data_IF_651309118724
#
_entry.id   IF_651309118724
#
_cell.length_a   1.000
_cell.length_b   1.000
_cell.length_c   1.000
_cell.angle_alpha   90.00
_cell.angle_beta   90.00
_cell.angle_gamma   90.00
#
_symmetry.space_group_name_H-M   'P 1'
#
loop_
_entity.id
_entity.type
_entity.pdbx_description
1 polymer ?
#
# COMPACT_ATOMS: atom_id res chain seq x y z
N UNK A 1 11.46 38.93 -29.68
CA UNK A 1 11.94 38.86 -28.30
C UNK A 1 11.14 38.34 -27.56
N UNK A 2 11.19 36.70 -26.98
CA UNK A 2 9.96 36.54 -25.79
C UNK A 2 10.35 36.48 -24.38
N UNK A 3 9.35 37.17 -23.87
CA UNK A 3 9.41 37.76 -22.17
C UNK A 3 9.94 36.88 -21.52
N UNK A 4 11.23 36.36 -20.83
CA UNK A 4 11.69 35.47 -19.92
C UNK A 4 10.57 35.79 -18.33
N UNK A 5 9.88 34.70 -17.88
CA UNK A 5 9.06 34.50 -16.68
C UNK A 5 10.05 34.78 -15.63
N UNK A 6 10.26 35.80 -15.44
CA UNK A 6 11.09 36.32 -14.29
C UNK A 6 10.11 35.76 -12.85
N UNK A 7 10.38 34.54 -12.47
CA UNK A 7 9.67 34.42 -11.00
C UNK A 7 10.80 34.89 -9.91
N UNK A 8 9.69 36.13 -9.27
CA UNK A 8 10.51 36.66 -8.39
C UNK A 8 9.87 36.10 -7.17
N UNK A 9 10.55 35.07 -6.82
CA UNK A 9 10.60 34.67 -5.32
C UNK A 9 11.34 35.11 -4.18
N UNK A 10 10.78 35.53 -3.27
CA UNK A 10 11.48 36.31 -2.28
C UNK A 10 12.16 35.44 -0.94
N UNK A 11 13.30 36.03 -0.76
CA UNK A 11 14.04 35.22 0.68
C UNK A 11 13.33 34.13 1.62
N UNK A 12 14.85 32.85 1.49
CA UNK A 12 14.30 32.16 1.75
C UNK A 12 14.19 31.92 3.30
N UNK A 13 12.98 32.06 3.64
CA UNK A 13 12.17 32.22 4.77
C UNK A 13 12.47 30.79 5.89
N UNK A 14 12.94 29.45 5.50
CA UNK A 14 13.83 28.25 6.25
C UNK A 14 15.25 28.35 5.90
N UNK A 15 15.91 27.83 7.12
CA UNK A 15 17.04 27.51 6.64
C UNK A 15 16.92 26.00 6.36
N UNK A 16 17.38 25.49 5.40
CA UNK A 16 17.19 24.48 4.30
C UNK A 16 18.36 23.53 5.27
N UNK A 17 18.76 22.83 6.35
CA UNK A 17 19.37 22.04 6.54
C UNK A 17 20.02 20.81 5.59
N UNK A 18 21.11 20.69 5.00
CA UNK A 18 21.78 19.61 4.46
C UNK A 18 21.49 18.01 4.62
N UNK A 19 21.42 18.03 6.04
CA UNK A 19 21.13 16.50 6.30
C UNK A 19 19.74 15.87 6.24
N UNK A 20 18.72 16.90 6.89
CA UNK A 20 17.19 16.87 6.52
C UNK A 20 16.75 16.75 4.96
N UNK A 21 17.42 17.23 4.43
CA UNK A 21 17.11 17.61 2.76
C UNK A 21 17.36 16.01 2.20
N UNK A 22 18.97 15.41 2.53
CA UNK A 22 19.65 14.46 2.20
C UNK A 22 18.61 13.02 2.77
N UNK A 23 18.08 13.33 3.90
CA UNK A 23 16.39 12.08 5.04
C UNK A 23 15.73 11.90 3.88
N UNK A 24 15.28 13.41 3.64
CA UNK A 24 14.17 13.39 3.03
C UNK A 24 14.12 12.81 1.68
N UNK A 25 15.29 12.83 0.90
CA UNK A 25 15.53 12.48 -0.51
C UNK A 25 15.63 10.94 -0.51
N UNK A 26 16.16 10.43 0.62
CA UNK A 26 16.44 9.14 0.41
C UNK A 26 15.11 7.89 0.71
N UNK A 27 14.05 9.05 1.17
CA UNK A 27 12.91 8.18 0.92
C UNK A 27 12.23 8.38 -0.53
N UNK A 28 12.28 9.17 -1.11
CA UNK A 28 11.21 10.08 -2.19
C UNK A 28 12.06 9.20 -3.64
N UNK A 29 13.03 8.94 -3.10
CA UNK A 29 14.38 8.11 -4.78
C UNK A 29 14.38 6.58 -4.23
N UNK A 30 13.83 6.34 -2.66
CA UNK A 30 14.33 4.74 -2.66
C UNK A 30 14.05 4.24 -3.97
N UNK A 31 12.99 4.11 -4.55
CA UNK A 31 12.36 3.33 -5.65
C UNK A 31 13.82 3.10 -6.69
N UNK A 32 14.36 4.32 -6.91
CA UNK A 32 15.61 4.26 -8.10
C UNK A 32 16.91 3.49 -7.79
N UNK A 33 16.87 3.48 -6.22
CA UNK A 33 17.80 2.02 -5.36
C UNK A 33 17.06 0.81 -5.35
N UNK A 34 16.09 0.66 -5.74
CA UNK A 34 15.58 -0.72 -4.97
C UNK A 34 16.06 -1.66 -5.53
N UNK A 35 16.51 -3.09 -4.97
CA UNK A 35 16.83 -4.32 -5.37
C UNK A 35 15.82 -5.67 -4.75
N UNK A 36 16.03 -6.33 -5.73
CA UNK A 36 15.28 -8.03 -5.66
C UNK A 36 16.12 -8.49 -4.85
N UNK A 37 16.03 -8.62 -3.81
CA UNK A 37 16.92 -10.06 -3.19
C UNK A 37 15.72 -10.82 -2.26
N UNK A 38 16.41 -11.42 -2.05
CA UNK A 38 15.76 -12.84 -1.18
C UNK A 38 14.43 -12.52 -0.22
N UNK A 39 14.65 -12.13 0.57
CA UNK A 39 13.94 -10.79 1.45
C UNK A 39 12.88 -10.22 0.78
N UNK A 40 13.30 -9.68 -0.19
CA UNK A 40 12.42 -8.22 -0.57
C UNK A 40 11.27 -8.96 -1.30
N UNK A 41 11.58 -9.98 -1.94
CA UNK A 41 10.75 -10.92 -2.89
C UNK A 41 9.71 -11.41 -2.18
N UNK A 42 10.14 -11.88 -1.50
CA UNK A 42 9.29 -12.82 -0.42
C UNK A 42 8.21 -11.68 0.29
N UNK A 43 8.78 -11.04 0.94
CA UNK A 43 8.17 -9.70 1.31
C UNK A 43 6.87 -8.93 -0.03
N UNK A 44 7.55 -8.67 -0.87
CA UNK A 44 6.26 -8.72 -1.86
C UNK A 44 5.21 -9.41 -2.66
N UNK A 45 5.84 -11.02 -2.20
CA UNK A 45 5.40 -12.16 -2.93
C UNK A 45 3.73 -12.34 -1.53
N UNK A 46 4.11 -12.27 -0.78
CA UNK A 46 3.48 -12.98 0.38
C UNK A 46 2.37 -11.80 0.35
N UNK A 47 2.70 -10.38 0.41
CA UNK A 47 1.42 -9.23 0.55
C UNK A 47 0.88 -8.79 -0.53
N UNK A 48 1.34 -9.18 -2.09
CA UNK A 48 0.72 -8.82 -3.34
C UNK A 48 0.09 -9.69 -3.78
N UNK A 49 0.24 -10.92 -3.76
CA UNK A 49 -0.20 -12.42 -4.02
C UNK A 49 -0.78 -13.29 -2.79
N UNK A 50 0.13 -13.98 -2.31
CA UNK A 50 -0.44 -15.16 -1.23
C UNK A 50 -1.37 -13.92 -0.54
N UNK A 51 -1.56 -12.69 0.12
CA UNK A 51 -2.21 -12.35 1.08
C UNK A 51 -3.69 -12.26 0.43
N UNK A 52 -3.97 -11.31 -0.81
CA UNK A 52 -4.99 -11.34 -1.15
C UNK A 52 -5.61 -12.41 -1.90
N UNK A 53 -5.08 -13.47 -2.10
CA UNK A 53 -5.65 -14.75 -3.26
C UNK A 53 -5.79 -15.69 -1.86
N UNK A 54 -5.71 -15.62 -1.01
CA UNK A 54 -5.90 -15.81 0.63
C UNK A 54 -7.65 -15.85 0.86
N UNK A 55 -7.39 -14.10 1.04
CA UNK A 55 -8.95 -13.44 1.34
C UNK A 55 -9.67 -13.89 0.40
N UNK A 56 -9.66 -14.06 -1.04
CA UNK A 56 -10.37 -14.32 -2.12
C UNK A 56 -10.31 -14.89 -2.40
N UNK A 57 -9.88 -16.47 -1.82
CA UNK A 57 -10.30 -17.69 -1.94
C UNK A 57 -11.48 -18.02 -0.50
N UNK A 58 -10.98 -17.34 0.34
CA UNK A 58 -11.79 -17.53 1.29
C UNK A 58 -13.14 -16.84 1.12
N UNK A 59 -12.96 -16.15 0.73
CA UNK A 59 -14.52 -15.05 0.23
C UNK A 59 -15.27 -15.84 -0.56
N UNK A 60 -14.81 -16.03 -1.67
CA UNK A 60 -15.59 -17.05 -2.82
C UNK A 60 -15.77 -18.65 -2.26
N UNK A 61 -15.43 -18.91 -1.12
CA UNK A 61 -15.71 -20.30 -0.63
C UNK A 61 -16.32 -20.21 1.03
N UNK A 62 -16.72 -18.59 1.34
CA UNK A 62 -17.68 -18.93 2.36
C UNK A 62 -19.33 -17.55 2.18
N UNK A 63 -18.94 -17.24 0.88
CA UNK A 63 -20.22 -16.44 -0.01
C UNK A 63 -20.97 -17.23 0.03
N UNK A 64 -22.55 -17.02 0.60
CA UNK A 64 -23.88 -17.39 0.70
C UNK A 64 -23.42 -18.66 1.61
N UNK A 65 -22.47 -19.12 2.08
CA UNK A 65 -22.26 -20.68 2.82
C UNK A 65 -22.56 -20.35 4.53
N UNK A 66 -23.42 -19.37 4.90
CA UNK A 66 -23.74 -19.14 5.86
C UNK A 66 -25.28 -18.06 6.34
N UNK A 67 -26.08 -18.41 7.00
CA UNK A 67 -27.34 -17.80 6.55
C UNK A 67 -27.71 -18.43 8.74
N UNK A 68 -27.84 -16.92 8.92
CA UNK A 68 -28.05 -17.00 10.49
C UNK A 68 -29.19 -16.61 10.57
N UNK A 69 -30.35 -16.02 9.78
CA UNK A 69 -31.68 -15.23 10.26
C UNK A 69 -32.45 -16.12 10.35
N UNK A 70 -33.31 -16.31 11.39
CA UNK A 70 -34.29 -16.93 12.27
C UNK A 70 -34.12 -18.18 12.72
N UNK A 71 -33.24 -18.46 12.87
CA UNK A 71 -32.56 -19.70 13.27
C UNK A 71 -32.34 -20.02 14.62
N UNK A 72 -33.32 -21.32 14.94
CA UNK A 72 -33.26 -21.46 16.22
C UNK A 72 -32.35 -22.45 17.11
N UNK A 73 -32.28 -23.19 18.48
CA UNK A 73 -31.01 -23.78 18.96
C UNK A 73 -31.24 -25.36 18.60
N UNK A 74 -30.10 -25.75 17.64
CA UNK A 74 -30.37 -26.83 16.65
C UNK A 74 -30.22 -26.91 15.17
N UNK A 75 -30.75 -25.74 15.03
CA UNK A 75 -30.78 -25.84 13.26
C UNK A 75 -29.66 -25.44 12.99
N UNK A 76 -29.06 -26.22 11.45
CA UNK A 76 -28.47 -25.86 10.35
C UNK A 76 -28.28 -24.39 10.27
N UNK A 77 -27.16 -23.84 10.05
CA UNK A 77 -26.63 -22.52 9.62
C UNK A 77 -26.00 -22.36 8.38
N UNK A 78 -25.30 -23.68 8.02
CA UNK A 78 -24.76 -23.88 6.61
C UNK A 78 -25.88 -23.99 5.69
N UNK A 79 -25.52 -23.03 4.70
CA UNK A 79 -26.48 -23.51 3.17
C UNK A 79 -24.97 -23.80 2.11
N UNK A 80 -25.89 -24.28 1.10
CA UNK A 80 -25.02 -25.33 0.33
C UNK A 80 -24.93 -24.73 -0.96
#
# INVERSE_FOLDING_TARGET
MLPTLARRAGHNAVHMDPALVKYANMFVKRHEYFRWTPRTTWLTFTYVIAVPAAFLYMGFKTEGKWDMRGKLRGDTIVEF
#
